data_IF_495391640402
#
_entry.id   IF_495391640402
#
_cell.length_a   1.000
_cell.length_b   1.000
_cell.length_c   1.000
_cell.angle_alpha   90.00
_cell.angle_beta   90.00
_cell.angle_gamma   90.00
#
_symmetry.space_group_name_H-M   'P 1'
#
loop_
_entity.id
_entity.type
_entity.pdbx_description
1 polymer ?
#
# COMPACT_ATOMS: atom_id res chain seq x y z
N UNK A 1 17.15 -15.35 18.18
CA UNK A 1 16.20 -15.78 17.41
C UNK A 1 15.36 -14.52 16.58
N UNK A 2 15.60 -14.47 15.53
CA UNK A 2 14.60 -13.55 14.76
C UNK A 2 13.06 -14.19 14.58
N UNK A 3 11.89 -13.18 15.09
CA UNK A 3 10.94 -13.59 14.70
C UNK A 3 11.24 -12.98 13.89
N UNK A 4 10.88 -13.44 12.47
CA UNK A 4 10.30 -12.38 11.68
C UNK A 4 8.87 -13.27 11.54
N UNK A 5 8.67 -12.12 12.11
CA UNK A 5 6.60 -12.17 11.62
C UNK A 5 6.33 -11.89 10.56
N UNK A 6 6.14 -13.30 9.77
CA UNK A 6 5.62 -13.22 8.61
C UNK A 6 4.56 -12.37 8.77
N UNK A 7 3.83 -11.69 8.11
CA UNK A 7 2.86 -11.00 8.05
C UNK A 7 1.63 -11.59 7.48
N UNK A 8 1.04 -12.64 7.86
CA UNK A 8 0.01 -13.68 6.27
C UNK A 8 -0.83 -12.44 5.54
N UNK A 9 -1.29 -11.81 6.19
CA UNK A 9 -2.32 -11.07 5.94
C UNK A 9 -1.83 -9.12 6.23
N UNK A 10 -0.96 -8.51 5.32
CA UNK A 10 -0.67 -7.45 5.67
C UNK A 10 -1.83 -6.52 5.00
N UNK A 11 -1.70 -5.60 6.35
CA UNK A 11 -3.41 -4.18 5.72
C UNK A 11 -3.23 -3.69 4.47
N UNK A 12 -4.19 -3.20 3.71
CA UNK A 12 -3.76 -2.46 2.87
C UNK A 12 -3.73 -1.14 3.01
N UNK A 13 -2.77 -0.47 2.88
CA UNK A 13 -2.66 0.82 3.25
C UNK A 13 -3.74 1.54 3.40
N UNK A 14 -4.55 1.74 2.73
CA UNK A 14 -6.15 2.49 2.65
C UNK A 14 -6.66 2.42 4.23
N UNK A 15 -6.39 1.57 4.96
CA UNK A 15 -6.93 0.95 6.25
C UNK A 15 -6.39 1.97 7.05
N UNK A 16 -5.05 2.23 6.78
CA UNK A 16 -4.41 3.31 7.68
C UNK A 16 -4.86 4.91 7.30
N UNK A 17 -4.67 4.94 6.24
CA UNK A 17 -5.20 6.26 5.88
C UNK A 17 -6.83 6.47 6.64
N UNK A 18 -7.56 5.64 6.33
CA UNK A 18 -8.84 5.65 7.02
C UNK A 18 -8.98 6.03 8.47
N UNK A 19 -8.15 4.97 9.08
CA UNK A 19 -8.40 5.55 10.77
C UNK A 19 -7.71 6.69 11.12
N UNK A 20 -6.40 7.14 10.15
CA UNK A 20 -5.41 8.47 10.37
C UNK A 20 -6.85 9.86 10.34
N UNK A 21 -7.64 9.59 9.49
CA UNK A 21 -8.55 10.46 8.74
C UNK A 21 -9.78 10.42 10.05
N UNK A 22 -9.88 9.64 10.87
CA UNK A 22 -10.68 8.96 11.86
C UNK A 22 -10.51 10.40 13.18
N UNK A 23 -9.10 9.93 12.83
CA UNK A 23 -8.36 10.58 14.63
C UNK A 23 -8.16 11.64 14.36
N UNK A 24 -7.97 12.17 13.47
CA UNK A 24 -7.76 13.91 13.11
C UNK A 24 -9.26 14.17 12.72
N UNK A 25 -10.31 13.86 12.99
CA UNK A 25 -11.82 14.30 12.49
C UNK A 25 -11.78 14.80 11.02
N UNK A 26 -11.12 14.27 10.20
CA UNK A 26 -10.81 15.19 9.05
C UNK A 26 -11.69 13.92 7.77
N UNK A 27 -12.65 14.68 7.32
CA UNK A 27 -13.76 14.12 6.24
C UNK A 27 -12.88 13.75 4.57
N UNK A 28 -13.30 12.35 4.59
CA UNK A 28 -13.17 12.30 3.01
C UNK A 28 -12.67 13.25 2.45
N UNK A 29 -14.05 13.88 2.28
CA UNK A 29 -13.72 15.42 1.36
C UNK A 29 -12.90 15.91 1.56
N UNK A 30 -12.84 16.66 2.71
CA UNK A 30 -12.18 17.36 3.48
C UNK A 30 -10.32 16.89 2.54
N UNK A 31 -9.83 15.68 3.30
CA UNK A 31 -9.06 14.98 3.40
C UNK A 31 -8.17 15.07 1.90
N UNK A 32 -9.39 14.66 0.72
CA UNK A 32 -9.29 14.67 -0.93
C UNK A 32 -9.06 15.97 -1.32
N UNK A 33 -9.73 17.28 -0.80
CA UNK A 33 -9.03 18.30 -1.36
C UNK A 33 -7.54 18.83 -1.27
N UNK A 34 -7.15 18.34 0.52
CA UNK A 34 -6.29 19.12 1.10
C UNK A 34 -5.09 17.84 0.30
N UNK A 35 -5.19 17.16 -0.03
CA UNK A 35 -4.35 15.95 -0.79
C UNK A 35 -4.35 15.74 -2.79
N UNK A 36 -5.07 17.22 -3.25
CA UNK A 36 -5.29 17.55 -4.56
C UNK A 36 -5.51 16.31 -5.50
N UNK A 37 -6.51 15.74 -5.31
CA UNK A 37 -7.09 14.25 -5.33
C UNK A 37 -8.77 14.54 -5.15
N UNK A 38 -9.05 14.08 -6.42
CA UNK A 38 -10.51 13.67 -6.46
C UNK A 38 -11.42 12.62 -4.84
N UNK A 39 -12.45 12.79 -4.49
CA UNK A 39 -13.19 12.45 -3.47
C UNK A 39 -13.08 10.61 -3.85
N UNK A 40 -13.38 10.65 -4.95
CA UNK A 40 -13.51 9.06 -5.51
C UNK A 40 -12.15 8.48 -5.47
N UNK A 41 -11.12 8.88 -5.89
CA UNK A 41 -9.98 8.46 -5.97
C UNK A 41 -9.39 8.45 -4.52
N UNK A 42 -9.79 9.21 -3.47
CA UNK A 42 -9.35 9.27 -2.40
C UNK A 42 -10.30 8.01 -1.72
N UNK A 43 -11.46 7.97 -2.20
CA UNK A 43 -12.61 6.59 -1.09
C UNK A 43 -11.96 5.02 -1.90
N UNK A 44 -11.54 5.08 -3.29
CA UNK A 44 -11.50 4.28 -3.71
C UNK A 44 -9.61 3.23 -2.65
N UNK A 45 -9.10 4.43 -2.64
CA UNK A 45 -7.96 3.80 -1.66
C UNK A 45 -8.08 3.48 -0.42
N UNK A 46 -8.92 4.46 0.13
CA UNK A 46 -9.63 3.76 1.19
C UNK A 46 -9.99 2.33 1.30
N UNK A 47 -10.74 2.05 0.10
CA UNK A 47 -11.73 1.16 0.54
C UNK A 47 -10.58 -0.23 -0.20
N UNK A 48 -9.09 -0.06 -0.66
CA UNK A 48 -8.39 -0.60 -0.90
C UNK A 48 -8.82 -1.18 -2.54
N UNK A 49 -9.20 -0.82 -3.37
CA UNK A 49 -9.49 -0.96 -4.61
C UNK A 49 -8.59 -0.02 -5.48
N UNK A 50 -7.85 0.49 -4.81
CA UNK A 50 -6.37 1.19 -5.81
C UNK A 50 -5.48 1.20 -5.63
N UNK A 51 -4.07 1.09 -5.83
CA UNK A 51 -2.91 1.22 -5.77
C UNK A 51 -2.54 2.70 -4.60
N UNK A 52 -1.64 2.69 -3.93
CA UNK A 52 -1.18 3.49 -3.38
C UNK A 52 0.49 3.61 -4.49
N UNK A 53 0.05 4.95 -5.64
CA UNK A 53 1.39 5.21 -6.58
C UNK A 53 2.34 5.98 -5.85
N UNK A 54 3.76 6.14 -5.93
CA UNK A 54 4.74 6.89 -5.73
C UNK A 54 4.41 8.25 -5.81
N UNK A 55 3.74 8.96 -6.25
CA UNK A 55 3.13 10.23 -6.21
C UNK A 55 2.41 10.42 -5.27
N UNK A 56 0.77 9.90 -4.99
CA UNK A 56 0.32 9.37 -4.08
C UNK A 56 0.99 9.46 -2.91
N UNK A 57 1.99 8.55 -2.34
CA UNK A 57 2.42 8.76 -1.16
C UNK A 57 3.56 9.75 -0.53
N UNK A 58 3.82 10.34 -2.17
CA UNK A 58 4.60 11.74 -1.57
C UNK A 58 3.34 12.65 -0.94
N UNK A 59 1.70 12.91 -1.26
CA UNK A 59 1.11 13.78 -1.09
C UNK A 59 0.74 13.27 0.08
N UNK A 60 0.66 11.78 0.63
CA UNK A 60 0.17 11.17 1.63
C UNK A 60 1.71 11.71 2.78
N UNK A 61 2.91 11.84 2.36
CA UNK A 61 3.85 12.32 3.36
C UNK A 61 3.93 13.77 3.86
N UNK A 62 3.49 14.63 2.71
CA UNK A 62 3.08 16.18 2.89
C UNK A 62 2.36 16.47 4.33
N UNK A 63 1.06 15.43 3.30
CA UNK A 63 -0.31 15.82 4.18
C UNK A 63 -0.12 15.32 5.46
N UNK A 64 0.01 13.75 5.78
CA UNK A 64 -0.16 13.23 7.19
C UNK A 64 1.57 12.92 7.86
N UNK A 65 2.58 13.09 7.43
CA UNK A 65 3.62 13.85 8.14
C UNK A 65 4.29 12.21 7.90
N UNK A 66 3.77 11.27 7.08
CA UNK A 66 4.71 10.04 7.56
C UNK A 66 5.65 10.16 6.09
N UNK A 67 6.44 9.00 6.08
CA UNK A 67 7.27 8.91 4.76
C UNK A 67 6.46 8.60 3.34
N UNK A 68 6.77 9.03 2.49
CA UNK A 68 6.65 7.96 0.97
C UNK A 68 7.27 6.69 0.91
N UNK A 69 7.97 6.44 1.08
CA UNK A 69 8.65 4.93 1.79
C UNK A 69 7.58 3.64 2.18
N UNK A 70 7.66 4.68 3.61
CA UNK A 70 6.35 3.66 4.48
C UNK A 70 4.56 3.33 4.10
N UNK A 71 4.36 4.38 3.07
CA UNK A 71 3.03 3.98 2.19
C UNK A 71 3.60 3.21 1.05
N UNK A 72 4.32 3.16 0.62
CA UNK A 72 5.14 2.44 -0.67
C UNK A 72 5.12 0.74 -0.62
N UNK A 73 6.17 0.93 0.98
CA UNK A 73 6.42 -0.52 1.49
C UNK A 73 4.81 -1.67 2.04
N UNK A 74 4.06 -0.50 2.77
CA UNK A 74 2.54 -1.30 2.97
C UNK A 74 1.72 -1.45 1.72
N UNK A 75 2.03 -0.65 0.72
CA UNK A 75 1.37 -1.45 -0.37
C UNK A 75 2.35 -2.43 -1.27
N UNK A 76 3.99 -3.23 -1.31
CA UNK A 76 4.07 -3.73 -1.58
C UNK A 76 4.40 -4.93 -0.74
N UNK A 77 3.94 -4.76 0.41
CA UNK A 77 3.70 -5.80 1.18
C UNK A 77 2.39 -6.82 0.77
N UNK A 78 1.24 -5.67 0.93
CA UNK A 78 0.32 -6.21 0.59
C UNK A 78 -0.33 -6.87 -0.65
N UNK A 79 0.41 -6.06 -1.89
CA UNK A 79 0.27 -6.89 -3.41
C UNK A 79 1.03 -8.02 -3.11
N UNK A 80 2.10 -8.45 -2.81
CA UNK A 80 3.05 -9.56 -2.22
C UNK A 80 2.60 -10.76 -1.68
N UNK A 81 1.67 -10.60 -0.60
CA UNK A 81 1.25 -11.29 -0.20
C UNK A 81 -0.17 -11.90 -0.93
N UNK A 82 -0.67 -10.47 -1.81
CA UNK A 82 -2.03 -11.43 -2.02
C UNK A 82 -1.31 -12.33 -3.47
N UNK A 83 -0.41 -11.80 -4.35
CA UNK A 83 0.27 -12.40 -5.34
C UNK A 83 1.07 -14.27 -4.87
N UNK A 84 1.57 -14.15 -3.71
CA UNK A 84 2.08 -15.16 -3.05
C UNK A 84 1.16 -16.44 -2.74
N UNK A 85 -0.01 -16.28 -2.19
CA UNK A 85 -1.60 -17.10 -2.24
C UNK A 85 -1.42 -17.88 -3.09
N UNK A 86 -0.94 -17.07 -4.52
CA UNK A 86 -1.15 -17.76 -5.87
C UNK A 86 -0.14 -17.99 -6.77
N UNK A 87 0.79 -18.31 -5.76
CA UNK A 87 2.46 -18.53 -6.29
C UNK A 87 2.58 -19.54 -7.00
N UNK A 88 1.88 -20.61 -7.00
CA UNK A 88 1.86 -21.64 -7.73
C UNK A 88 1.13 -21.28 -9.17
N UNK A 89 1.02 -20.70 -9.58
CA UNK A 89 0.09 -20.47 -10.67
C UNK A 89 1.59 -19.51 -11.68
N UNK A 90 2.44 -18.94 -10.69
CA UNK A 90 3.54 -18.48 -11.77
C UNK A 90 4.94 -19.53 -11.72
N UNK A 91 4.76 -19.90 -12.85
CA UNK A 91 5.41 -21.59 -13.21
C UNK A 91 6.62 -20.85 -14.03
N UNK A 92 7.71 -20.42 -13.28
CA UNK A 92 8.81 -19.89 -13.35
C UNK A 92 9.79 -20.66 -12.88
N UNK A 93 11.35 -21.22 -14.09
CA UNK A 93 12.22 -22.10 -13.31
C UNK A 93 13.45 -21.16 -13.63
N UNK A 94 13.75 -21.58 -12.19
CA UNK A 94 15.19 -20.66 -12.10
C UNK A 94 15.93 -20.84 -12.99
N UNK A 95 16.65 -19.97 -14.22
CA UNK A 95 17.41 -20.20 -14.59
C UNK A 95 18.99 -20.33 -13.85
N UNK A 96 19.81 -21.42 -14.51
CA UNK A 96 21.00 -21.92 -14.62
C UNK A 96 22.34 -21.76 -15.91
N UNK A 97 23.27 -21.40 -14.63
CA UNK A 97 24.34 -21.11 -15.32
C UNK A 97 24.87 -21.52 -16.92
N UNK A 98 25.06 -21.15 -17.76
CA UNK A 98 25.31 -21.86 -19.26
C UNK A 98 26.90 -22.64 -18.61
N UNK A 99 26.79 -24.29 -18.88
CA UNK A 99 27.90 -25.06 -19.03
C UNK A 99 28.76 -24.75 -19.78
N UNK A 100 29.58 -23.51 -20.42
CA UNK A 100 30.05 -23.51 -21.52
C UNK A 100 31.75 -23.85 -21.59
#
# INVERSE_FOLDING_TARGET
>A
MTCVVEMRNPPHPGELIGDSLKELGVSVSKAARGLGITRQQLHNVIAGRSAITPEMALRLEKALGSTADMWLRMQMNFDLAQLRARASSIKIKRFEPDAA
#
